data_IF_361888262476
#
_entry.id   IF_361888262476
#
_cell.length_a   1.000
_cell.length_b   1.000
_cell.length_c   1.000
_cell.angle_alpha   90.00
_cell.angle_beta   90.00
_cell.angle_gamma   90.00
#
_symmetry.space_group_name_H-M   'P 1'
#
loop_
_entity.id
_entity.type
_entity.pdbx_description
1 polymer ?
#
# COMPACT_ATOMS: atom_id res chain seq x y z
N UNK A 1 10.73 5.83 -18.72
CA UNK A 1 10.22 6.40 -17.65
C UNK A 1 9.19 6.54 -17.25
N UNK A 2 8.15 7.75 -17.89
CA UNK A 2 6.79 7.77 -17.17
C UNK A 2 6.29 6.72 -18.17
N UNK A 3 6.28 6.01 -19.04
CA UNK A 3 5.55 4.98 -19.41
C UNK A 3 5.75 3.62 -18.99
N UNK A 4 6.41 3.27 -18.27
CA UNK A 4 7.20 2.13 -17.30
C UNK A 4 6.35 2.73 -16.01
N UNK A 5 5.57 3.58 -15.51
CA UNK A 5 5.55 3.88 -14.09
C UNK A 5 3.66 3.84 -14.54
N UNK A 6 3.20 4.42 -15.32
CA UNK A 6 2.03 4.52 -15.89
C UNK A 6 1.42 3.13 -16.45
N UNK A 7 1.73 2.31 -16.92
CA UNK A 7 1.95 0.88 -17.14
C UNK A 7 1.58 -0.11 -16.56
N UNK A 8 2.87 0.21 -14.85
CA UNK A 8 2.49 -0.40 -13.77
C UNK A 8 1.40 0.45 -12.82
N UNK A 9 1.00 1.12 -12.69
CA UNK A 9 -0.16 1.93 -12.39
C UNK A 9 -1.45 0.82 -12.67
N UNK A 10 -1.32 1.24 -14.24
CA UNK A 10 -2.34 0.14 -14.94
C UNK A 10 -2.70 -0.85 -14.63
N UNK A 11 -0.99 -1.69 -14.49
CA UNK A 11 -1.36 -3.44 -13.84
C UNK A 11 -1.89 -3.23 -12.41
N UNK A 12 -1.50 -2.35 -11.69
CA UNK A 12 -1.48 -2.34 -10.43
C UNK A 12 -3.35 -2.43 -10.11
N UNK A 13 -4.26 -1.92 -10.82
CA UNK A 13 -5.68 -1.81 -11.00
C UNK A 13 -6.07 -3.31 -10.48
N UNK A 14 -5.94 -4.39 -11.91
CA UNK A 14 -6.50 -5.75 -11.69
C UNK A 14 -6.10 -6.57 -10.43
N UNK A 15 -4.90 -6.34 -10.21
CA UNK A 15 -3.94 -7.02 -9.38
C UNK A 15 -4.64 -6.34 -7.82
N UNK A 16 -4.48 -5.13 -7.60
CA UNK A 16 -5.10 -5.13 -5.97
C UNK A 16 -6.36 -5.24 -6.30
N UNK A 17 -7.25 -5.45 -7.03
CA UNK A 17 -8.95 -5.65 -7.47
C UNK A 17 -9.09 -6.73 -6.98
N UNK A 18 -8.14 -8.13 -7.51
CA UNK A 18 -8.20 -8.86 -7.16
C UNK A 18 -7.78 -9.74 -6.17
N UNK A 19 -6.67 -9.32 -5.49
CA UNK A 19 -6.35 -9.19 -4.38
C UNK A 19 -7.14 -9.10 -3.12
N UNK A 20 -8.10 -7.92 -3.07
CA UNK A 20 -8.91 -7.19 -2.49
C UNK A 20 -10.15 -7.84 -2.24
N UNK A 21 -10.43 -8.47 -3.80
CA UNK A 21 -11.87 -9.08 -3.44
C UNK A 21 -11.55 -10.76 -3.33
N UNK A 22 -10.66 -11.68 -3.06
CA UNK A 22 -10.30 -12.58 -2.33
C UNK A 22 -10.31 -12.41 -1.26
N UNK A 23 -9.51 -11.40 -0.65
CA UNK A 23 -9.46 -10.93 0.86
C UNK A 23 -10.98 -11.10 1.48
N UNK A 24 -11.91 -10.05 0.80
CA UNK A 24 -12.93 -10.22 1.35
C UNK A 24 -13.87 -11.79 0.78
N UNK A 25 -14.09 -12.29 -0.06
CA UNK A 25 -14.60 -13.79 0.13
C UNK A 25 -13.89 -14.41 0.97
N UNK A 26 -12.70 -14.28 0.90
CA UNK A 26 -12.04 -15.02 2.63
C UNK A 26 -12.93 -14.79 3.77
N UNK A 27 -13.10 -13.71 3.88
CA UNK A 27 -13.39 -12.77 5.24
C UNK A 27 -14.91 -13.74 5.49
N UNK A 28 -15.52 -13.38 4.22
CA UNK A 28 -16.83 -13.64 4.14
C UNK A 28 -16.87 -15.40 4.97
N UNK A 29 -16.40 -16.61 3.85
CA UNK A 29 -16.30 -17.48 3.94
C UNK A 29 -15.96 -18.36 5.64
N UNK A 30 -14.74 -17.24 5.97
CA UNK A 30 -14.45 -17.49 7.61
C UNK A 30 -15.93 -17.32 8.24
N UNK A 31 -16.91 -16.69 8.62
CA UNK A 31 -16.96 -16.06 9.05
C UNK A 31 -16.88 -14.95 10.06
N UNK A 32 -15.74 -14.45 9.68
CA UNK A 32 -15.38 -12.63 10.31
C UNK A 32 -15.60 -11.94 9.87
N UNK A 33 -17.11 -11.98 9.47
CA UNK A 33 -17.86 -10.48 8.80
C UNK A 33 -18.12 -9.21 9.97
N UNK A 34 -18.34 -10.08 10.87
CA UNK A 34 -18.52 -8.97 12.21
C UNK A 34 -16.99 -7.73 11.97
N UNK A 35 -15.66 -8.07 11.85
CA UNK A 35 -15.56 -7.55 12.04
C UNK A 35 -15.20 -6.05 10.51
N UNK A 36 -15.92 -6.41 9.53
CA UNK A 36 -16.07 -5.45 8.51
C UNK A 36 -17.34 -4.60 9.04
N UNK A 37 -18.87 -5.23 9.48
CA UNK A 37 -19.73 -4.44 9.76
C UNK A 37 -19.33 -3.78 10.76
N UNK A 38 -18.58 -4.00 11.76
CA UNK A 38 -18.10 -2.89 12.67
C UNK A 38 -17.40 -2.14 12.89
N UNK A 39 -16.60 -1.97 11.25
CA UNK A 39 -15.33 -0.94 11.16
C UNK A 39 -16.03 0.24 9.39
N UNK A 40 -17.16 -0.60 9.30
CA UNK A 40 -17.72 0.20 8.11
C UNK A 40 -17.63 1.89 8.17
N UNK A 41 -17.64 2.58 8.95
CA UNK A 41 -17.77 3.74 8.70
C UNK A 41 -15.85 4.09 8.76
N UNK A 42 -14.78 3.24 9.15
CA UNK A 42 -13.44 3.74 9.57
C UNK A 42 -13.33 2.94 7.89
N UNK A 43 -14.02 1.96 7.43
CA UNK A 43 -13.45 1.57 5.96
C UNK A 43 -14.14 3.12 4.93
N UNK A 44 -15.06 3.49 5.23
CA UNK A 44 -15.78 4.13 4.14
C UNK A 44 -14.96 5.68 4.28
N UNK A 45 -14.31 5.95 5.50
CA UNK A 45 -14.08 6.85 5.26
C UNK A 45 -12.44 6.88 4.85
N UNK A 46 -12.04 5.74 5.33
CA UNK A 46 -10.83 5.26 4.94
C UNK A 46 -10.04 5.28 3.72
N UNK A 47 -11.74 4.36 2.52
CA UNK A 47 -11.38 4.68 1.59
C UNK A 47 -10.81 5.88 0.56
N UNK A 48 -12.43 6.68 0.78
CA UNK A 48 -12.35 7.90 0.21
C UNK A 48 -11.07 8.54 0.72
N UNK A 49 -10.52 9.43 1.79
CA UNK A 49 -9.03 9.83 2.41
C UNK A 49 -7.94 8.93 1.40
N UNK A 50 -7.94 7.45 1.43
CA UNK A 50 -7.17 6.59 0.74
C UNK A 50 -7.15 7.09 -0.86
N UNK A 51 -8.28 7.44 -1.35
CA UNK A 51 -8.41 7.57 -2.99
C UNK A 51 -8.17 9.04 -3.19
N UNK A 52 -8.52 10.26 -2.16
CA UNK A 52 -7.97 11.38 -2.98
C UNK A 52 -6.14 11.41 -2.52
N UNK A 53 -6.07 10.85 -1.54
CA UNK A 53 -4.44 10.82 -1.34
C UNK A 53 -3.46 10.18 -2.55
N UNK A 54 -3.93 8.76 -2.95
CA UNK A 54 -3.58 8.16 -3.96
C UNK A 54 -3.68 9.30 -5.39
N UNK A 55 -4.18 9.99 -5.42
CA UNK A 55 -4.58 11.09 -6.74
C UNK A 55 -3.57 12.11 -6.74
N UNK A 56 -3.11 12.76 -5.92
CA UNK A 56 -2.41 13.40 -5.16
C UNK A 56 -0.70 12.66 -5.64
N UNK A 57 -0.85 11.39 -4.64
CA UNK A 57 0.90 10.55 -4.88
C UNK A 57 1.33 10.22 -6.01
N UNK A 58 0.31 10.26 -7.15
CA UNK A 58 0.33 9.58 -8.16
C UNK A 58 0.97 10.51 -8.90
N UNK A 59 0.63 11.66 -8.89
CA UNK A 59 0.60 13.16 -9.70
C UNK A 59 2.30 13.24 -9.75
N UNK A 60 2.36 13.80 -7.71
CA UNK A 60 3.95 13.84 -7.03
C UNK A 60 4.85 12.60 -7.75
N UNK A 61 4.53 11.84 -7.65
CA UNK A 61 5.27 10.62 -7.37
C UNK A 61 5.81 10.55 -9.11
N UNK A 62 5.02 10.64 -9.77
CA UNK A 62 5.60 10.24 -11.92
C UNK A 62 6.30 11.74 -11.79
N UNK A 63 6.38 13.20 -11.35
CA UNK A 63 6.59 14.25 -11.60
C UNK A 63 8.12 14.32 -10.71
N UNK A 64 8.14 13.43 -9.71
CA UNK A 64 9.31 13.48 -9.27
C UNK A 64 10.40 12.41 -9.50
N UNK A 65 9.60 11.54 -10.09
CA UNK A 65 10.55 10.06 -10.32
C UNK A 65 11.00 10.60 -12.01
N UNK A 66 10.41 11.02 -12.42
CA UNK A 66 10.95 11.63 -13.83
C UNK A 66 11.80 12.56 -13.53
N UNK A 67 12.12 13.59 -12.85
CA UNK A 67 13.06 14.66 -12.48
C UNK A 67 14.14 14.03 -11.54
N UNK A 68 14.19 13.35 -10.65
CA UNK A 68 15.21 12.63 -9.75
C UNK A 68 15.54 11.45 -10.06
N UNK A 69 14.89 10.79 -10.72
CA UNK A 69 15.11 9.28 -10.92
C UNK A 69 14.44 8.50 -9.74
N UNK A 70 15.58 7.27 -9.40
CA UNK A 70 15.13 6.98 -8.69
C UNK A 70 16.11 6.09 -7.46
N UNK A 71 16.89 7.06 -7.73
CA UNK A 71 18.02 6.87 -6.83
C UNK A 71 17.67 7.25 -5.03
N UNK A 72 16.76 7.87 -4.84
CA UNK A 72 16.37 8.53 -3.57
C UNK A 72 15.05 7.42 -2.87
N UNK A 73 14.90 6.92 -3.51
CA UNK A 73 13.59 5.70 -2.99
C UNK A 73 14.61 4.63 -2.66
N UNK A 74 15.86 4.05 -3.80
CA UNK A 74 16.77 3.23 -2.96
C UNK A 74 17.33 3.53 -1.64
N UNK A 75 17.65 4.48 -1.39
CA UNK A 75 18.61 4.82 -0.43
C UNK A 75 17.20 4.93 0.85
N UNK A 76 16.18 5.67 0.33
CA UNK A 76 14.89 5.75 1.70
C UNK A 76 14.70 3.97 2.03
N UNK A 77 14.76 3.07 1.21
CA UNK A 77 14.68 1.41 1.49
C UNK A 77 15.52 0.85 2.08
N UNK A 78 16.97 1.70 1.90
CA UNK A 78 17.83 0.32 2.37
C UNK A 78 17.83 1.52 3.98
N UNK A 79 17.60 2.56 4.29
CA UNK A 79 17.50 3.16 5.76
C UNK A 79 16.02 2.27 6.49
N UNK A 80 15.14 2.34 5.64
CA UNK A 80 14.08 1.84 6.55
C UNK A 80 14.13 0.49 6.60
N UNK A 81 14.82 -0.29 5.14
CA UNK A 81 14.80 -2.28 6.18
C UNK A 81 15.83 -2.54 6.81
N UNK A 82 17.00 -1.54 6.94
CA UNK A 82 18.18 -1.01 8.30
C UNK A 82 17.72 -1.42 9.58
N UNK A 83 16.34 -0.24 9.47
CA UNK A 83 15.65 0.52 11.14
C UNK A 83 15.05 -1.01 11.10
N UNK A 84 13.65 -1.97 10.18
CA UNK A 84 13.19 -2.71 10.57
C UNK A 84 13.98 -3.83 11.21
N UNK A 85 15.33 -4.16 10.30
CA UNK A 85 16.41 -5.12 11.38
C UNK A 85 16.65 -4.91 12.10
N UNK A 86 17.32 -3.42 12.20
CA UNK A 86 17.90 -3.32 14.17
C UNK A 86 16.74 -3.77 14.92
N UNK A 87 15.58 -3.16 14.83
CA UNK A 87 14.02 -3.70 15.85
C UNK A 87 14.08 -5.16 15.78
N UNK A 88 14.32 -5.62 14.90
CA UNK A 88 13.48 -7.07 14.77
C UNK A 88 15.04 -7.44 15.45
N UNK A 89 16.55 -7.68 15.46
CA UNK A 89 17.52 -7.60 16.37
C UNK A 89 17.57 -7.51 17.87
N UNK A 90 16.71 -5.91 18.27
CA UNK A 90 16.78 -5.82 19.43
C UNK A 90 15.15 -7.09 20.15
N UNK A 91 14.55 -7.78 19.42
CA UNK A 91 13.36 -8.29 20.11
C UNK A 91 12.36 -7.94 19.89
N UNK A 92 12.12 -6.46 19.25
CA UNK A 92 10.35 -6.20 19.46
C UNK A 92 9.91 -7.67 18.27
N UNK A 93 8.71 -7.48 18.75
CA UNK A 93 8.07 -8.70 18.02
C UNK A 93 7.01 -7.55 16.84
N UNK A 94 7.84 -7.95 15.79
CA UNK A 94 7.17 -7.45 14.13
C UNK A 94 6.10 -8.22 14.22
N UNK A 95 5.09 -8.46 14.27
CA UNK A 95 3.90 -9.05 14.02
C UNK A 95 2.95 -7.77 13.95
N UNK A 96 3.69 -7.96 12.30
CA UNK A 96 2.12 -6.62 11.76
C UNK A 96 0.66 -7.81 11.48
N UNK A 97 -0.12 -7.55 12.44
CA UNK A 97 -1.45 -7.94 12.36
C UNK A 97 -1.92 -8.81 11.18
#
# INVERSE_FOLDING_TARGET
RKDAAEFSFFLAVPTMFAATGYKVVKLFLNGETRALTNNIPALVIGNITAFIVALLAIRFFIGFVTKYGFKTFGYYRIIVGGIILAMFAAGYNLKIV
#
